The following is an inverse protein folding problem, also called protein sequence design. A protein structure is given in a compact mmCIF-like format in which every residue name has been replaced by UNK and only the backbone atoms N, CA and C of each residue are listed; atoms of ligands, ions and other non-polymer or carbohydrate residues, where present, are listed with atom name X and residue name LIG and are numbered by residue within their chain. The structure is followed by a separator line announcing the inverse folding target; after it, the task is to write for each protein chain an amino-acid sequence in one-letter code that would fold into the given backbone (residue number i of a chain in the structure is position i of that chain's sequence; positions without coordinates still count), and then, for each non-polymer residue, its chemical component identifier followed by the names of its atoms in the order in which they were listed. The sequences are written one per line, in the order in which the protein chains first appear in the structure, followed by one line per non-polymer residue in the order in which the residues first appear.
data_IF_054485913697
#
_entry.id   IF_054485913697
#
_cell.length_a   1.000
_cell.length_b   1.000
_cell.length_c   1.000
_cell.angle_alpha   90.00
_cell.angle_beta   90.00
_cell.angle_gamma   90.00
#
_symmetry.space_group_name_H-M   'P 1'
#
loop_
_entity.id
_entity.type
_entity.pdbx_description
1 polymer ?
#
# COMPACT_ATOMS: atom_id res chain seq x y z
N UNK A 1 2.27 -15.10 -8.39
CA UNK A 1 2.54 -15.18 -6.85
C UNK A 1 2.54 -13.94 -6.53
N UNK A 2 1.21 -13.77 -5.34
CA UNK A 2 1.10 -12.53 -4.42
C UNK A 2 2.25 -11.23 -4.36
N UNK A 3 2.28 -10.36 -3.92
CA UNK A 3 3.59 -9.82 -3.45
C UNK A 3 4.10 -9.85 -2.07
N UNK A 4 2.26 -9.80 -1.53
CA UNK A 4 2.41 -10.27 0.03
C UNK A 4 3.49 -11.26 0.01
N UNK A 5 3.42 -12.80 -0.37
CA UNK A 5 4.27 -13.74 -0.74
C UNK A 5 5.41 -13.88 -0.75
N UNK A 6 5.71 -12.36 -1.61
CA UNK A 6 7.22 -12.26 -1.58
C UNK A 6 8.12 -11.87 -1.13
N UNK A 7 9.20 -12.65 -0.38
CA UNK A 7 9.79 -12.33 0.73
C UNK A 7 10.23 -11.24 1.08
N UNK A 8 11.03 -10.49 -0.18
CA UNK A 8 11.57 -9.32 0.21
C UNK A 8 11.00 -7.79 -0.15
N UNK A 9 9.35 -8.02 -0.10
CA UNK A 9 8.20 -7.29 -0.18
C UNK A 9 7.38 -7.55 1.48
N UNK A 10 7.25 -8.14 1.31
CA UNK A 10 6.11 -8.96 2.49
C UNK A 10 6.15 -8.08 3.62
N UNK A 11 7.26 -7.49 4.30
CA UNK A 11 7.48 -6.72 5.72
C UNK A 11 6.74 -5.23 5.05
N UNK A 12 6.41 -4.89 3.55
CA UNK A 12 5.55 -3.83 3.28
C UNK A 12 4.21 -4.11 3.39
N UNK A 13 3.89 -5.28 3.46
CA UNK A 13 2.48 -5.67 3.75
C UNK A 13 1.85 -6.20 5.29
N UNK A 14 2.49 -6.91 5.82
CA UNK A 14 2.70 -7.42 7.48
C UNK A 14 3.85 -7.43 7.77
N UNK A 15 3.61 -7.31 9.56
CA UNK A 15 5.09 -7.79 10.12
C UNK A 15 4.81 -8.34 11.27
N UNK A 16 5.43 -8.85 11.93
CA UNK A 16 5.96 -9.68 13.22
C UNK A 16 5.33 -8.80 14.38
N UNK A 17 5.18 -8.78 15.69
CA UNK A 17 4.89 -8.25 16.88
C UNK A 17 5.40 -8.61 17.67
N UNK A 18 6.98 -8.73 18.48
CA UNK A 18 8.21 -9.43 18.78
C UNK A 18 7.52 -8.95 20.46
N UNK A 19 7.08 -7.42 20.86
CA UNK A 19 6.79 -7.01 21.69
C UNK A 19 6.74 -5.54 21.82
N UNK A 20 5.20 -5.01 22.14
CA UNK A 20 5.54 -3.17 22.33
C UNK A 20 5.49 -3.17 23.42
N UNK A 21 7.37 -2.16 23.83
CA UNK A 21 7.32 -2.10 25.40
C UNK A 21 5.98 -0.72 25.37
N UNK A 22 5.16 -1.11 26.64
CA UNK A 22 4.26 -0.63 27.21
C UNK A 22 5.05 0.51 27.61
N UNK A 23 4.84 1.75 27.56
CA UNK A 23 5.36 2.87 28.24
C UNK A 23 4.01 3.81 28.86
N UNK A 24 4.09 2.76 30.00
CA UNK A 24 3.11 3.33 30.76
C UNK A 24 4.74 3.46 32.43
N UNK A 25 5.15 4.12 32.64
CA UNK A 25 4.65 5.00 34.24
C UNK A 25 5.61 6.13 34.35
N UNK A 26 5.17 7.25 34.30
CA UNK A 26 5.15 8.51 34.50
C UNK A 26 4.92 8.31 36.08
N UNK A 27 5.85 7.95 37.03
CA UNK A 27 5.73 8.13 38.46
C UNK A 27 6.47 9.09 38.62
N UNK A 28 6.72 10.32 39.68
CA UNK A 28 7.43 11.30 39.81
C UNK A 28 8.05 10.98 41.56
N UNK A 29 9.10 10.90 41.53
CA UNK A 29 9.92 11.09 42.46
C UNK A 29 11.51 11.65 42.59
N UNK A 30 11.78 12.73 43.33
CA UNK A 30 12.79 13.71 43.82
C UNK A 30 13.54 12.89 44.52
N UNK A 31 14.96 13.51 43.85
CA UNK A 31 15.85 13.89 45.35
C UNK A 31 16.65 11.80 45.82
N UNK A 32 18.42 12.26 45.65
CA UNK A 32 19.18 11.81 46.86
C UNK A 32 20.43 11.71 46.10
N UNK A 33 21.25 12.13 46.54
CA UNK A 33 22.74 12.21 45.49
C UNK A 33 23.62 11.34 46.19
N UNK A 34 24.93 11.28 45.11
CA UNK A 34 26.42 10.43 45.96
C UNK A 34 26.87 9.20 45.75
N UNK A 35 27.51 8.46 44.72
CA UNK A 35 28.71 8.10 44.80
C UNK A 35 28.85 7.48 43.54
N UNK A 36 30.33 7.19 43.69
CA UNK A 36 30.85 6.66 42.41
C UNK A 36 31.40 5.28 42.85
N UNK A 37 30.96 4.56 41.10
CA UNK A 37 32.14 2.92 41.30
C UNK A 37 31.94 3.06 40.11
N UNK A 38 32.90 3.12 39.54
CA UNK A 38 33.47 2.64 37.80
C UNK A 38 33.32 1.10 38.08
N UNK A 39 32.97 0.26 37.02
CA UNK A 39 32.98 -0.82 36.29
C UNK A 39 32.54 -0.67 35.41
N UNK A 40 33.91 -0.65 33.68
CA UNK A 40 33.83 -1.11 33.01
C UNK A 40 33.00 -2.78 32.81
N UNK A 41 32.35 -2.44 31.65
CA UNK A 41 31.79 -3.81 30.39
C UNK A 41 30.90 -3.25 29.44
N UNK A 42 32.00 -2.68 28.13
CA UNK A 42 31.08 -2.84 26.80
C UNK A 42 30.36 -4.23 26.76
N UNK A 43 29.37 -3.96 26.47
CA UNK A 43 28.47 -4.58 25.67
C UNK A 43 27.92 -3.89 24.72
N UNK A 44 28.26 -3.56 23.27
CA UNK A 44 27.01 -3.41 22.48
C UNK A 44 25.65 -3.75 22.51
N UNK A 45 24.79 -3.12 22.89
CA UNK A 45 23.69 -3.55 22.46
C UNK A 45 23.52 -2.88 20.64
N UNK A 46 23.89 -4.73 19.90
CA UNK A 46 23.43 -4.42 18.96
C UNK A 46 21.26 -4.66 19.05
N UNK A 47 20.79 -3.98 17.96
CA UNK A 47 19.34 -3.57 17.78
C UNK A 47 19.61 -5.00 16.90
N UNK A 48 18.59 -6.15 17.22
CA UNK A 48 18.49 -7.30 16.82
C UNK A 48 17.70 -6.56 15.80
N UNK A 49 18.33 -7.09 14.26
CA UNK A 49 18.15 -7.08 12.77
C UNK A 49 16.77 -8.47 12.67
N UNK A 50 15.69 -7.83 12.71
CA UNK A 50 14.41 -8.63 12.70
C UNK A 50 14.80 -9.71 11.65
N UNK A 51 15.17 -11.02 12.21
CA UNK A 51 14.82 -11.99 11.07
C UNK A 51 13.89 -12.40 9.66
N UNK A 52 14.43 -11.90 8.35
CA UNK A 52 13.73 -11.92 7.61
C UNK A 52 12.31 -13.23 7.22
N UNK A 53 11.71 -13.80 8.45
CA UNK A 53 10.90 -14.67 8.30
C UNK A 53 9.63 -14.64 8.63
N UNK A 54 8.53 -14.63 8.95
CA UNK A 54 7.75 -14.99 9.69
C UNK A 54 7.71 -16.05 10.31
N UNK A 55 8.30 -17.59 10.01
CA UNK A 55 8.58 -18.66 11.18
C UNK A 55 8.43 -17.96 12.20
N UNK A 56 7.32 -19.08 12.58
CA UNK A 56 6.72 -19.15 14.06
C UNK A 56 5.58 -17.69 14.39
N UNK A 57 5.62 -16.69 13.59
CA UNK A 57 4.27 -15.77 13.80
C UNK A 57 3.21 -15.59 12.88
N UNK A 58 3.19 -16.26 11.83
CA UNK A 58 2.03 -16.30 11.30
C UNK A 58 2.07 -16.70 9.48
N UNK A 59 0.96 -17.23 9.15
CA UNK A 59 1.35 -17.70 7.35
C UNK A 59 0.49 -16.91 6.54
N UNK A 60 0.26 -17.30 5.74
CA UNK A 60 -0.86 -16.79 4.75
C UNK A 60 -1.21 -18.23 4.16
N UNK A 61 -2.34 -18.54 4.27
CA UNK A 61 -3.36 -19.82 3.59
C UNK A 61 -3.36 -19.80 2.38
N UNK A 62 -4.09 -21.32 1.59
CA UNK A 62 -3.92 -21.45 0.24
C UNK A 62 -5.42 -20.59 -0.35
N UNK A 63 -6.12 -19.78 0.67
CA UNK A 63 -7.11 -19.41 0.22
C UNK A 63 -6.87 -17.77 0.69
N UNK A 64 -5.46 -17.26 1.08
CA UNK A 64 -5.06 -15.72 1.11
C UNK A 64 -5.53 -15.01 2.13
N UNK A 65 -5.99 -15.95 3.13
CA UNK A 65 -6.15 -15.67 4.40
C UNK A 65 -5.26 -15.53 5.34
N UNK A 66 -4.93 -14.50 6.01
CA UNK A 66 -3.60 -14.09 7.14
C UNK A 66 -3.99 -14.66 8.30
N UNK A 67 -3.45 -15.66 8.43
CA UNK A 67 -3.34 -16.72 9.82
C UNK A 67 -1.87 -16.43 10.91
N UNK A 68 -2.84 -15.87 12.17
CA UNK A 68 -1.81 -15.82 13.30
C UNK A 68 -1.81 -16.87 14.02
N UNK A 69 -0.47 -17.68 14.41
CA UNK A 69 -0.12 -18.54 15.04
C UNK A 69 -0.61 -18.18 16.26
N UNK A 70 -1.18 -19.68 17.32
CA UNK A 70 -1.56 -19.59 19.20
C UNK A 70 -0.46 -18.38 19.72
N UNK A 71 -0.79 -17.68 20.25
CA UNK A 71 -0.10 -16.66 21.40
C UNK A 71 0.62 -15.57 20.40
N UNK A 72 0.53 -15.89 19.38
CA UNK A 72 1.21 -14.70 17.95
C UNK A 72 0.58 -13.45 17.69
N UNK A 73 1.17 -12.54 16.92
CA UNK A 73 0.70 -11.05 16.94
C UNK A 73 0.92 -10.68 15.35
N UNK A 74 0.33 -10.03 14.40
CA UNK A 74 0.54 -10.26 13.14
C UNK A 74 0.11 -8.51 12.85
N UNK A 75 0.82 -7.78 12.77
CA UNK A 75 0.43 -6.32 12.89
C UNK A 75 0.11 -5.92 11.33
N UNK A 76 -0.80 -5.20 11.00
CA UNK A 76 -0.75 -4.80 9.49
C UNK A 76 -0.75 -3.30 9.39
N UNK A 77 0.15 -2.71 10.56
CA UNK A 77 0.45 -1.07 10.73
C UNK A 77 2.06 -0.99 10.09
N UNK A 78 1.64 -1.07 8.71
CA UNK A 78 2.79 -1.46 7.40
C UNK A 78 2.34 -0.46 6.23
N UNK A 79 3.06 -0.41 5.47
CA UNK A 79 3.06 0.68 4.23
C UNK A 79 1.76 0.63 3.43
N UNK A 80 1.60 -0.62 2.55
CA UNK A 80 0.36 -0.60 1.81
C UNK A 80 -1.46 -1.34 2.58
N UNK A 81 -1.00 -1.79 4.25
CA UNK A 81 -2.31 -1.96 4.99
C UNK A 81 -2.80 -1.03 5.91
N UNK A 82 -2.17 -0.16 5.97
CA UNK A 82 -2.19 0.80 7.32
C UNK A 82 -2.77 2.20 6.33
N UNK A 83 -3.62 2.64 6.85
CA UNK A 83 -4.70 3.75 6.30
C UNK A 83 -4.25 5.66 6.85
N UNK A 84 -3.44 6.21 5.38
CA UNK A 84 -3.00 7.55 6.03
C UNK A 84 -4.35 8.67 5.96
N UNK A 85 -4.46 8.48 7.49
CA UNK A 85 -5.60 9.58 7.85
C UNK A 85 -5.45 10.67 8.02
N UNK A 86 -4.08 11.29 8.03
CA UNK A 86 -3.69 13.01 7.70
C UNK A 86 -4.08 13.48 6.14
N UNK A 87 -3.90 12.39 5.21
CA UNK A 87 -3.62 12.81 3.80
C UNK A 87 -5.14 13.15 3.32
N UNK A 88 -6.10 11.98 4.03
CA UNK A 88 -7.58 11.84 3.34
C UNK A 88 -7.98 12.93 4.47
N UNK A 89 -7.95 13.41 5.74
CA UNK A 89 -8.34 14.34 6.34
C UNK A 89 -8.07 15.73 5.77
N UNK A 90 -7.00 15.72 5.32
CA UNK A 90 -6.54 17.10 4.70
C UNK A 90 -6.96 17.63 3.42
N UNK A 91 -6.85 16.63 2.50
CA UNK A 91 -7.53 16.78 1.07
C UNK A 91 -9.12 16.36 0.61
N UNK A 92 -9.47 15.66 1.60
CA UNK A 92 -10.78 15.03 1.25
C UNK A 92 -11.85 15.85 2.03
N UNK A 93 -13.14 16.21 1.96
CA UNK A 93 -13.95 16.20 2.71
C UNK A 93 -14.94 15.72 3.59
N UNK A 94 -14.49 14.25 3.80
CA UNK A 94 -14.72 13.26 4.69
C UNK A 94 -13.76 13.31 6.30
N UNK A 95 -14.37 13.33 6.90
CA UNK A 95 -14.13 13.51 8.16
C UNK A 95 -14.08 11.75 8.99
N UNK A 96 -14.76 10.68 8.90
CA UNK A 96 -14.63 9.57 8.80
C UNK A 96 -14.21 8.40 7.81
N UNK A 97 -13.66 7.54 8.30
CA UNK A 97 -12.91 6.37 7.50
C UNK A 97 -13.75 4.80 8.09
N UNK A 98 -14.21 3.88 7.08
CA UNK A 98 -14.76 3.17 7.23
C UNK A 98 -13.55 1.80 7.48
N UNK A 99 -13.70 1.10 8.74
CA UNK A 99 -12.71 -0.29 8.66
C UNK A 99 -13.66 -1.32 8.67
N UNK A 100 -13.62 -2.28 7.49
CA UNK A 100 -14.40 -3.60 7.32
C UNK A 100 -13.09 -4.47 7.57
N UNK A 101 -13.51 -5.67 8.04
CA UNK A 101 -12.81 -6.56 8.60
C UNK A 101 -13.66 -7.76 8.84
N UNK A 102 -13.20 -8.97 8.20
CA UNK A 102 -13.78 -10.39 8.27
C UNK A 102 -12.64 -11.73 9.05
N UNK A 103 -12.90 -12.07 10.01
CA UNK A 103 -11.96 -12.76 10.69
C UNK A 103 -12.85 -13.99 11.18
N UNK A 104 -11.68 -14.90 11.66
CA UNK A 104 -12.41 -16.14 12.50
C UNK A 104 -10.82 -16.45 13.30
N UNK A 105 -12.07 -17.12 14.41
CA UNK A 105 -10.87 -18.17 15.68
C UNK A 105 -10.69 -16.99 16.65
N UNK A 106 -9.77 -17.61 17.27
CA UNK A 106 -9.48 -16.59 19.08
C UNK A 106 -8.84 -16.23 19.08
N UNK A 107 -9.15 -14.94 19.54
CA UNK A 107 -8.34 -13.71 20.11
C UNK A 107 -8.29 -12.55 20.13
N UNK A 108 -8.08 -11.73 19.53
CA UNK A 108 -8.67 -9.92 18.76
C UNK A 108 -8.23 -8.99 17.45
N UNK A 109 -8.86 -8.67 17.26
CA UNK A 109 -8.18 -7.56 16.51
C UNK A 109 -8.56 -5.98 17.09
N UNK A 110 -6.91 -5.27 17.22
CA UNK A 110 -7.29 -4.13 17.92
C UNK A 110 -6.98 -3.39 17.30
N UNK A 111 -7.28 -2.21 16.94
CA UNK A 111 -7.23 -1.32 16.07
C UNK A 111 -6.60 0.05 16.97
N UNK A 112 -5.60 0.83 15.40
CA UNK A 112 -4.26 1.23 16.60
C UNK A 112 -4.65 2.90 15.57
N UNK A 113 -4.09 3.69 16.27
CA UNK A 113 -3.66 5.01 15.41
C UNK A 113 -2.56 5.89 15.79
N UNK A 114 -1.75 6.38 15.20
CA UNK A 114 -0.64 6.95 15.66
C UNK A 114 -0.68 8.48 15.44
N UNK A 115 -0.15 9.25 16.06
CA UNK A 115 -0.61 11.06 16.38
C UNK A 115 0.77 11.17 14.96
N UNK A 116 1.51 12.28 14.59
CA UNK A 116 1.96 12.93 13.62
C UNK A 116 3.26 13.02 14.12
N UNK A 117 4.11 12.55 15.29
CA UNK A 117 5.23 12.21 16.18
C UNK A 117 5.50 10.63 16.34
N UNK A 118 4.23 10.16 15.85
CA UNK A 118 4.94 8.45 15.78
C UNK A 118 3.65 7.83 17.09
N UNK A 119 3.18 8.61 18.18
CA UNK A 119 3.05 8.12 19.51
C UNK A 119 1.25 7.42 18.97
N UNK A 120 1.89 5.86 19.25
CA UNK A 120 0.80 4.97 18.73
C UNK A 120 -0.05 4.95 20.49
N UNK A 121 -1.24 4.88 19.64
CA UNK A 121 -2.75 4.98 20.77
C UNK A 121 -3.61 3.88 19.92
N UNK A 122 -3.98 3.11 21.07
CA UNK A 122 -5.23 2.02 20.82
C UNK A 122 -6.58 2.72 20.87
N UNK A 123 -7.27 2.65 19.74
CA UNK A 123 -8.36 3.00 19.92
C UNK A 123 -9.95 2.08 19.66
N UNK A 124 -9.96 1.12 19.46
CA UNK A 124 -10.56 -0.12 20.01
C UNK A 124 -10.01 -1.69 19.90
N UNK A 125 -10.60 -2.44 20.49
CA UNK A 125 -10.53 -4.14 20.59
C UNK A 125 -11.52 -4.16 20.72
N UNK A 126 -11.87 -5.71 19.41
CA UNK A 126 -12.84 -6.65 19.07
C UNK A 126 -12.06 -8.18 19.40
N UNK A 127 -12.61 -8.83 20.11
CA UNK A 127 -12.42 -10.23 20.32
C UNK A 127 -13.07 -11.10 19.96
N UNK A 128 -12.31 -11.97 19.13
CA UNK A 128 -12.95 -13.31 18.24
C UNK A 128 -12.48 -14.69 19.27
N UNK A 129 -14.12 -14.95 19.22
CA UNK A 129 -14.38 -16.32 20.01
C UNK A 129 -15.16 -17.10 18.72
N UNK A 130 -14.50 -17.85 17.53
CA UNK A 130 -15.44 -18.83 17.40
C UNK A 130 -14.69 -19.27 15.73
N UNK A 131 -14.95 -20.59 15.11
CA UNK A 131 -14.34 -20.53 14.08
C UNK A 131 -15.41 -20.30 13.04
N UNK A 132 -16.38 -20.00 12.82
CA UNK A 132 -17.55 -19.20 12.15
C UNK A 132 -16.90 -17.70 11.63
N UNK A 133 -16.84 -17.40 10.47
CA UNK A 133 -15.81 -16.33 10.10
C UNK A 133 -16.98 -14.70 10.56
N UNK A 134 -16.54 -14.26 11.60
CA UNK A 134 -17.79 -12.92 11.64
C UNK A 134 -17.16 -11.41 10.74
N UNK A 135 -17.94 -10.53 10.24
CA UNK A 135 -17.74 -9.16 9.57
C UNK A 135 -17.88 -8.42 10.79
N UNK A 136 -16.81 -7.52 10.72
CA UNK A 136 -16.66 -6.47 11.63
C UNK A 136 -16.24 -4.65 11.66
N UNK A 137 -17.91 -4.37 11.47
CA UNK A 137 -17.60 -3.09 10.54
C UNK A 137 -17.13 -1.58 12.06
N UNK A 138 -15.97 -1.10 11.97
CA UNK A 138 -15.87 0.50 12.43
C UNK A 138 -15.36 1.67 11.86
N UNK A 139 -16.58 2.36 12.24
CA UNK A 139 -16.40 4.05 11.61
C UNK A 139 -15.69 4.82 12.77
N UNK A 140 -14.17 5.47 12.26
CA UNK A 140 -12.90 5.97 12.71
C UNK A 140 -13.04 7.30 12.10
N UNK A 141 -13.32 7.88 13.28
CA UNK A 141 -13.29 10.05 13.11
C UNK A 141 -11.53 10.32 12.11
N UNK A 142 -11.93 11.07 11.34
CA UNK A 142 -10.65 11.66 11.31
C UNK A 142 -9.99 12.76 11.94
N UNK A 143 -10.95 13.31 12.82
CA UNK A 143 -10.71 14.58 13.11
C UNK A 143 -8.98 15.19 14.22
N UNK A 144 -8.55 14.03 14.74
CA UNK A 144 -7.07 14.51 15.21
C UNK A 144 -6.32 14.12 14.56
N UNK A 145 -6.50 14.09 13.36
CA UNK A 145 -5.16 14.02 12.52
C UNK A 145 -4.60 14.90 11.26
N UNK A 146 -4.67 16.11 12.37
CA UNK A 146 -4.79 17.61 11.75
C UNK A 146 -2.74 17.55 11.21
N UNK A 147 -1.82 16.79 11.80
CA UNK A 147 -0.21 17.47 11.49
C UNK A 147 0.16 16.48 10.79
N UNK A 148 -0.41 15.27 11.11
CA UNK A 148 -0.18 13.51 10.65
C UNK A 148 -0.52 12.86 11.23
N UNK A 149 -0.13 11.29 10.56
CA UNK A 149 -0.80 10.02 11.72
C UNK A 149 -1.96 9.09 10.90
N UNK A 150 -1.72 7.81 11.04
CA UNK A 150 -2.38 6.78 10.19
C UNK A 150 -3.12 5.85 11.21
N UNK A 151 -4.07 5.16 10.76
CA UNK A 151 -4.75 3.95 11.13
C UNK A 151 -3.98 2.65 10.62
N UNK A 152 -4.38 2.10 11.48
CA UNK A 152 -3.93 0.63 11.46
C UNK A 152 -4.51 -0.72 12.23
N UNK A 153 -4.42 -1.35 11.57
CA UNK A 153 -5.04 -2.97 12.83
C UNK A 153 -4.07 -4.02 12.97
N UNK A 154 -3.76 -4.90 13.92
CA UNK A 154 -3.28 -5.78 14.50
C UNK A 154 -4.45 -6.95 14.91
N UNK A 155 -3.67 -8.40 14.35
CA UNK A 155 -4.83 -9.43 14.82
C UNK A 155 -3.63 -10.37 15.77
N UNK A 156 -4.36 -10.49 17.04
CA UNK A 156 -3.31 -10.82 18.16
C UNK A 156 -4.20 -12.60 18.22
N UNK A 157 -3.55 -13.92 18.01
CA UNK A 157 -3.99 -14.72 18.37
C UNK A 157 -4.10 -15.68 20.03
N UNK A 158 -4.82 -15.99 20.49
CA UNK A 158 -5.17 -16.63 22.11
C UNK A 158 -4.27 -17.84 21.72
N UNK A 159 -5.23 -18.76 22.78
CA UNK A 159 -4.82 -20.16 22.90
C UNK A 159 -5.27 -20.86 21.59
N UNK A 160 -5.79 -20.93 21.13
CA UNK A 160 -5.69 -21.09 19.30
C UNK A 160 -5.27 -20.14 18.24
N UNK A 161 -5.41 -20.46 16.93
CA UNK A 161 -4.94 -19.36 16.01
C UNK A 161 -6.50 -18.50 15.73
N UNK A 162 -5.98 -17.37 15.09
CA UNK A 162 -6.66 -16.76 14.68
C UNK A 162 -6.34 -16.41 13.28
N UNK A 163 -7.65 -15.89 12.55
CA UNK A 163 -7.73 -15.90 11.05
C UNK A 163 -8.05 -14.77 10.66
N UNK A 164 -7.43 -13.49 9.24
CA UNK A 164 -7.92 -12.48 9.04
C UNK A 164 -8.38 -13.17 7.65
N UNK A 165 -9.64 -12.78 7.27
CA UNK A 165 -10.13 -13.25 5.85
C UNK A 165 -10.17 -12.34 4.71
N UNK A 166 -10.57 -11.30 5.14
CA UNK A 166 -10.87 -9.93 4.25
C UNK A 166 -10.15 -8.47 5.48
N UNK A 167 -9.81 -7.39 4.84
CA UNK A 167 -9.74 -6.24 5.20
C UNK A 167 -9.96 -5.00 4.21
N UNK A 168 -10.99 -4.48 4.42
CA UNK A 168 -10.91 -2.90 3.73
C UNK A 168 -10.87 -1.62 4.18
N UNK A 169 -10.79 -0.46 3.94
CA UNK A 169 -10.61 0.71 4.22
C UNK A 169 -11.63 1.65 3.21
N UNK A 170 -12.50 1.91 4.00
CA UNK A 170 -14.06 2.17 2.65
C UNK A 170 -14.26 4.19 3.20
N UNK A 171 -14.38 4.69 2.47
CA UNK A 171 -14.97 5.89 2.38
C UNK A 171 -16.45 6.08 2.20
N UNK A 172 -17.59 5.90 2.66
CA UNK A 172 -18.76 6.58 2.59
C UNK A 172 -18.87 8.21 1.97
N UNK A 173 -19.52 7.70 0.33
CA UNK A 173 -19.62 9.05 -0.51
C UNK A 173 -20.80 9.22 -1.21
N UNK A 174 -21.26 9.99 -1.32
CA UNK A 174 -22.76 10.24 -2.44
C UNK A 174 -22.31 9.85 -4.00
N UNK A 175 -21.28 10.07 -4.41
CA UNK A 175 -20.44 9.85 -5.47
C UNK A 175 -20.71 8.37 -5.89
N UNK A 176 -21.29 8.34 -7.20
CA UNK A 176 -22.23 6.59 -7.75
C UNK A 176 -21.06 6.18 -8.80
N UNK A 177 -20.27 7.02 -9.68
CA UNK A 177 -19.73 6.70 -10.58
C UNK A 177 -17.88 6.70 -9.94
N UNK A 178 -16.92 5.64 -9.99
CA UNK A 178 -15.76 5.66 -9.71
C UNK A 178 -14.91 6.36 -10.80
N UNK A 179 -14.01 7.04 -10.86
CA UNK A 179 -13.66 7.88 -12.32
C UNK A 179 -12.67 6.98 -12.79
N UNK A 180 -12.43 7.28 -14.04
CA UNK A 180 -12.16 6.35 -15.29
C UNK A 180 -10.58 6.81 -15.59
N UNK A 181 -9.22 5.91 -16.03
CA UNK A 181 -8.14 6.39 -15.88
C UNK A 181 -7.38 5.86 -17.48
N UNK A 182 -6.91 6.86 -18.15
CA UNK A 182 -5.78 5.91 -18.93
C UNK A 182 -4.12 6.41 -18.50
N UNK A 183 -4.03 5.22 -18.48
CA UNK A 183 -2.17 4.89 -18.72
C UNK A 183 -1.44 5.27 -19.73
N UNK A 184 -0.48 6.30 -19.23
CA UNK A 184 0.68 6.33 -20.26
C UNK A 184 1.91 6.24 -20.05
N UNK A 185 2.74 4.85 -20.73
CA UNK A 185 3.79 4.89 -20.51
C UNK A 185 5.12 5.16 -21.49
N UNK A 186 5.84 5.45 -21.04
CA UNK A 186 7.14 6.67 -22.08
C UNK A 186 8.20 5.12 -22.22
N UNK A 187 8.95 4.78 -23.30
CA UNK A 187 9.58 3.46 -23.50
C UNK A 187 10.90 4.51 -24.22
N UNK A 188 12.08 3.86 -24.18
CA UNK A 188 13.33 3.90 -25.35
C UNK A 188 13.81 2.68 -24.50
N UNK A 189 13.85 1.60 -25.43
CA UNK A 189 14.51 0.41 -25.97
C UNK A 189 15.03 -0.80 -24.56
N UNK A 190 13.79 -0.73 -23.64
CA UNK A 190 13.31 -1.11 -22.54
C UNK A 190 12.20 -2.29 -23.12
N UNK A 191 12.07 -2.92 -24.12
CA UNK A 191 10.91 -3.95 -24.69
C UNK A 191 10.19 -4.84 -22.92
N UNK A 192 11.08 -5.49 -23.34
CA UNK A 192 10.59 -6.39 -22.14
C UNK A 192 10.18 -5.85 -20.58
N UNK A 193 10.63 -4.63 -19.76
CA UNK A 193 10.06 -4.33 -18.47
C UNK A 193 8.77 -3.70 -18.97
N UNK A 194 8.35 -2.73 -20.49
CA UNK A 194 7.58 -2.31 -20.53
C UNK A 194 6.31 -3.54 -20.38
N UNK A 195 6.92 -4.43 -21.62
CA UNK A 195 6.16 -5.62 -21.83
C UNK A 195 4.91 -6.63 -20.90
N UNK A 196 6.09 -6.79 -19.74
CA UNK A 196 6.06 -7.04 -18.08
C UNK A 196 4.41 -6.62 -17.62
N UNK A 197 5.02 -5.17 -17.93
CA UNK A 197 3.62 -4.12 -16.80
C UNK A 197 2.87 -4.16 -17.43
N UNK A 198 2.63 -4.05 -18.68
CA UNK A 198 1.41 -4.37 -19.91
C UNK A 198 0.52 -5.92 -19.45
N UNK A 199 1.59 -6.99 -19.50
CA UNK A 199 1.29 -8.22 -18.73
C UNK A 199 0.22 -8.09 -17.51
N UNK A 200 1.28 -7.35 -16.86
CA UNK A 200 0.45 -7.04 -15.22
C UNK A 200 -0.51 -6.64 -14.91
N UNK A 201 -0.82 -5.26 -16.09
CA UNK A 201 -2.06 -4.75 -16.08
C UNK A 201 -3.15 -5.72 -16.54
N UNK A 202 -2.86 -6.59 -17.39
CA UNK A 202 -3.67 -7.20 -18.55
C UNK A 202 -4.31 -8.09 -17.19
N UNK A 203 -3.97 -8.54 -16.29
CA UNK A 203 -4.24 -9.55 -15.36
C UNK A 203 -4.76 -9.44 -14.02
N UNK A 204 -4.76 -7.96 -13.59
CA UNK A 204 -5.13 -7.48 -12.80
C UNK A 204 -7.17 -7.00 -13.16
N UNK A 205 -8.45 -7.86 -12.98
CA UNK A 205 -9.62 -7.46 -13.13
C UNK A 205 -9.97 -6.39 -12.26
N UNK A 206 -9.04 -5.71 -11.32
CA UNK A 206 -10.05 -4.62 -10.41
C UNK A 206 -9.19 -2.87 -11.10
N UNK A 207 -7.87 -3.19 -11.67
CA UNK A 207 -7.45 -2.22 -12.71
C UNK A 207 -8.22 -2.21 -13.88
N UNK A 208 -8.69 -3.43 -14.42
CA UNK A 208 -9.56 -3.06 -15.79
C UNK A 208 -10.52 -2.74 -15.95
N UNK A 209 -11.39 -2.59 -14.72
CA UNK A 209 -12.80 -2.24 -13.98
C UNK A 209 -12.50 -0.54 -14.42
N UNK A 210 -11.68 -0.02 -13.85
CA UNK A 210 -11.29 1.85 -13.82
C UNK A 210 -10.74 2.15 -15.47
N UNK A 211 -9.96 0.63 -15.96
CA UNK A 211 -8.87 1.54 -17.36
C UNK A 211 -9.48 1.67 -18.59
N UNK A 212 -9.47 3.12 -19.19
CA UNK A 212 -10.20 3.26 -20.91
C UNK A 212 -9.17 2.96 -21.68
N UNK A 213 -7.51 3.45 -21.50
CA UNK A 213 -6.94 3.12 -22.57
C UNK A 213 -5.30 3.37 -21.85
N UNK A 214 -4.43 2.33 -22.61
CA UNK A 214 -3.01 2.37 -22.24
C UNK A 214 -1.93 2.94 -23.42
N UNK A 215 -1.58 3.78 -23.69
CA UNK A 215 -0.89 4.28 -24.53
C UNK A 215 0.83 4.25 -24.62
N UNK A 216 1.07 3.88 -24.92
CA UNK A 216 2.64 2.96 -24.80
C UNK A 216 3.25 3.86 -26.10
N UNK A 217 4.49 4.95 -25.56
CA UNK A 217 4.79 6.02 -26.07
C UNK A 217 6.52 5.53 -26.52
N UNK A 218 6.29 4.62 -27.68
CA UNK A 218 7.62 3.99 -27.80
C UNK A 218 9.01 4.68 -28.86
N UNK A 219 9.78 5.48 -28.39
CA UNK A 219 10.49 6.15 -28.23
C UNK A 219 12.01 5.63 -28.88
N UNK A 220 12.06 4.19 -29.08
CA UNK A 220 13.39 3.34 -29.17
C UNK A 220 13.39 2.58 -30.47
N UNK A 221 14.39 1.74 -31.02
CA UNK A 221 14.48 0.99 -31.53
C UNK A 221 14.14 -0.38 -31.59
N UNK A 222 14.41 -0.76 -30.11
CA UNK A 222 13.57 -2.14 -29.70
C UNK A 222 12.48 -2.34 -29.55
N UNK A 223 11.17 -2.41 -30.30
CA UNK A 223 10.13 -2.05 -30.05
C UNK A 223 9.30 -2.83 -29.00
N UNK A 224 8.31 -2.26 -28.38
CA UNK A 224 7.60 -3.14 -27.79
C UNK A 224 6.77 -4.23 -28.20
N UNK A 225 6.19 -3.45 -29.23
CA UNK A 225 5.39 -4.69 -29.97
C UNK A 225 5.73 -6.40 -30.83
N UNK A 226 7.78 -6.56 -30.44
CA UNK A 226 8.30 -7.76 -31.55
C UNK A 226 8.45 -8.53 -29.52
N UNK A 227 8.04 -7.84 -28.70
CA UNK A 227 8.09 -8.87 -27.76
C UNK A 227 6.97 -9.97 -27.58
N UNK A 228 6.99 -11.37 -27.42
CA UNK A 228 5.76 -12.45 -27.00
C UNK A 228 4.66 -11.95 -25.84
N UNK A 229 5.54 -10.88 -24.95
CA UNK A 229 4.47 -10.45 -23.60
C UNK A 229 3.44 -9.14 -24.38
N UNK A 230 3.80 -8.89 -25.44
CA UNK A 230 3.13 -7.80 -25.60
C UNK A 230 1.96 -8.45 -26.60
N UNK A 231 2.17 -9.59 -27.06
CA UNK A 231 0.89 -10.50 -28.00
C UNK A 231 -0.13 -10.96 -26.70
N UNK A 232 0.54 -11.28 -25.53
CA UNK A 232 -0.56 -11.57 -24.41
C UNK A 232 -1.03 -10.65 -24.02
N UNK A 233 -0.60 -9.46 -23.30
CA UNK A 233 -1.04 -8.83 -23.04
C UNK A 233 -2.09 -7.69 -23.87
N UNK A 234 -1.78 -7.69 -25.38
CA UNK A 234 -3.21 -7.35 -26.19
C UNK A 234 -3.85 -8.16 -26.13
N UNK A 235 -3.79 -9.44 -26.49
CA UNK A 235 -5.19 -10.03 -26.74
C UNK A 235 -6.02 -9.97 -25.39
N UNK A 236 -6.07 -9.19 -24.42
CA UNK A 236 -6.29 -9.01 -22.85
C UNK A 236 -7.18 -7.73 -23.19
N UNK A 237 -5.68 -6.47 -23.56
CA UNK A 237 -6.24 -5.02 -23.10
C UNK A 237 -7.13 -5.05 -25.30
N UNK A 238 -6.75 -5.56 -25.73
CA UNK A 238 -7.83 -4.81 -27.39
C UNK A 238 -7.78 -3.64 -27.59
N UNK A 239 -8.78 -3.03 -27.92
CA UNK A 239 -8.47 -1.59 -28.49
C UNK A 239 -8.29 -0.32 -27.71
N UNK A 240 -7.89 -0.96 -26.12
CA UNK A 240 -7.34 -0.58 -25.07
C UNK A 240 -6.11 0.02 -25.35
N UNK A 241 -5.50 -0.60 -25.95
CA UNK A 241 -3.64 -0.92 -25.92
C UNK A 241 -3.41 -0.47 -27.23
N UNK A 242 -2.87 0.68 -27.06
CA UNK A 242 -2.09 1.93 -27.99
C UNK A 242 -0.54 2.08 -28.40
N UNK A 243 -0.10 1.57 -29.21
CA UNK A 243 1.32 1.95 -28.97
C UNK A 243 1.82 3.27 -30.47
N UNK A 244 2.28 4.12 -29.26
CA UNK A 244 2.87 5.12 -30.20
C UNK A 244 4.13 5.37 -31.00
N UNK A 245 4.75 4.96 -32.28
CA UNK A 245 5.91 5.23 -32.84
C UNK A 245 6.10 6.80 -32.37
N UNK A 246 7.42 7.20 -31.78
CA UNK A 246 7.58 8.73 -32.52
C UNK A 246 9.76 8.71 -31.87
N UNK A 247 10.14 9.76 -32.46
CA UNK A 247 11.41 9.82 -32.41
C UNK A 247 11.66 10.15 -30.65
N UNK A 248 13.25 10.03 -29.85
CA UNK A 248 13.33 10.31 -28.94
C UNK A 248 13.04 11.60 -28.40
N UNK A 249 11.81 12.11 -28.07
CA UNK A 249 11.89 13.63 -27.57
C UNK A 249 11.95 13.44 -25.73
N UNK A 250 12.41 12.33 -25.37
CA UNK A 250 13.27 12.36 -23.64
C UNK A 250 12.24 12.02 -23.12
N UNK A 251 11.74 12.25 -21.84
CA UNK A 251 10.80 11.55 -20.26
C UNK A 251 9.78 12.55 -21.22
N UNK A 252 9.74 13.87 -21.15
CA UNK A 252 9.13 14.94 -21.25
C UNK A 252 7.90 15.01 -23.05
N UNK A 253 8.82 14.50 -23.52
CA UNK A 253 8.14 13.94 -24.81
C UNK A 253 7.12 12.88 -25.22
N UNK A 254 7.91 12.12 -24.27
CA UNK A 254 6.98 10.72 -24.40
C UNK A 254 5.67 11.21 -23.36
N UNK A 255 5.37 11.92 -22.42
CA UNK A 255 4.73 11.63 -20.96
C UNK A 255 3.58 12.82 -21.52
N UNK A 256 4.31 14.20 -22.12
CA UNK A 256 3.64 15.21 -23.12
C UNK A 256 2.50 14.11 -23.96
N UNK A 257 3.17 12.73 -24.89
CA UNK A 257 2.06 12.34 -26.16
C UNK A 257 1.35 11.73 -25.16
N UNK A 258 1.52 11.03 -23.83
CA UNK A 258 0.40 10.71 -23.65
C UNK A 258 -0.80 11.13 -22.76
N UNK A 259 -0.55 12.71 -22.22
CA UNK A 259 -1.50 13.35 -21.98
C UNK A 259 -2.13 13.73 -23.31
N UNK A 260 -1.51 14.17 -24.04
CA UNK A 260 -2.02 14.39 -25.59
C UNK A 260 -3.43 13.66 -25.84
N UNK A 261 -2.75 12.58 -25.80
CA UNK A 261 -3.91 11.35 -26.55
C UNK A 261 -4.92 11.67 -25.98
N UNK A 262 -4.48 11.23 -24.24
CA UNK A 262 -5.95 11.14 -23.12
C UNK A 262 -6.78 12.14 -23.44
N UNK A 263 -6.24 13.23 -23.42
CA UNK A 263 -7.48 14.73 -23.99
C UNK A 263 -7.66 14.45 -25.11
N UNK A 264 -7.68 14.35 -26.30
CA UNK A 264 -7.72 14.45 -27.59
C UNK A 264 -8.94 12.93 -27.60
N UNK A 265 -9.19 11.57 -26.27
CA UNK A 265 -10.22 10.82 -26.76
C UNK A 265 -11.00 11.74 -25.55
N UNK A 266 -11.16 12.26 -24.71
CA UNK A 266 -12.27 12.76 -23.84
C UNK A 266 -12.99 12.03 -23.09
N UNK A 267 -12.70 10.77 -22.99
CA UNK A 267 -13.20 10.00 -22.39
C UNK A 267 -13.01 9.37 -21.15
N UNK A 268 -12.03 9.87 -20.45
CA UNK A 268 -10.78 9.56 -18.97
C UNK A 268 -10.93 10.30 -18.44
N UNK A 269 -11.60 10.50 -16.63
CA UNK A 269 -11.32 11.67 -15.87
C UNK A 269 -9.86 11.92 -15.49
N UNK A 270 -9.18 10.63 -15.45
CA UNK A 270 -7.82 11.17 -14.86
C UNK A 270 -6.67 10.38 -16.32
N UNK A 271 -5.83 10.61 -15.92
CA UNK A 271 -4.26 10.05 -16.51
C UNK A 271 -3.21 10.15 -15.52
N UNK A 272 -2.87 8.64 -15.59
CA UNK A 272 -1.38 8.10 -14.54
C UNK A 272 -0.59 8.25 -15.72
N UNK A 273 0.45 8.56 -15.15
CA UNK A 273 1.95 8.80 -15.94
C UNK A 273 3.20 7.51 -15.63
N UNK A 274 3.33 6.41 -16.02
CA UNK A 274 4.15 5.84 -15.60
C UNK A 274 5.54 5.20 -16.11
N UNK A 275 6.74 4.90 -15.62
CA UNK A 275 7.93 4.95 -16.68
C UNK A 275 7.50 3.45 -16.71
N UNK A 276 8.43 2.80 -18.03
CA UNK A 276 8.64 1.41 -18.05
C UNK A 276 9.29 0.84 -17.19
N UNK A 277 10.31 0.88 -16.93
CA UNK A 277 11.24 0.55 -15.94
C UNK A 277 10.57 0.14 -14.01
N UNK A 278 9.30 0.47 -14.47
CA UNK A 278 8.80 -0.09 -12.83
C UNK A 278 8.15 -1.39 -12.67
N UNK A 279 7.70 -1.53 -11.49
CA UNK A 279 7.31 -2.95 -10.80
C UNK A 279 5.84 -1.65 -10.18
N UNK A 280 5.15 -1.68 -11.13
CA UNK A 280 3.44 -1.21 -10.63
C UNK A 280 3.01 -2.04 -9.15
N UNK A 281 2.71 -1.57 -8.14
CA UNK A 281 1.36 -2.21 -6.96
C UNK A 281 0.56 -1.75 -7.71
N UNK A 282 -0.78 -2.61 -8.13
CA UNK A 282 -2.05 -2.46 -8.92
C UNK A 282 -2.79 -1.55 -8.11
N UNK A 283 -3.02 -1.96 -7.11
CA UNK A 283 -3.75 -1.51 -6.03
C UNK A 283 -3.46 0.20 -5.48
N UNK A 284 -2.66 0.39 -6.12
CA UNK A 284 -2.00 1.73 -6.07
C UNK A 284 -2.65 2.51 -6.75
N UNK A 285 -3.23 2.10 -8.23
CA UNK A 285 -3.54 2.56 -9.26
C UNK A 285 -5.21 3.15 -8.44
N UNK A 286 -5.70 2.34 -8.09
CA UNK A 286 -7.10 2.39 -7.63
C UNK A 286 -7.39 3.58 -6.37
N UNK A 287 -6.33 2.97 -5.22
CA UNK A 287 -6.06 4.25 -4.28
C UNK A 287 -6.05 5.29 -4.96
N UNK A 288 -5.35 5.93 -6.00
CA UNK A 288 -5.00 7.16 -6.48
C UNK A 288 -6.04 7.84 -7.58
N UNK A 289 -7.16 6.94 -7.49
CA UNK A 289 -8.59 6.94 -8.82
C UNK A 289 -9.50 7.66 -7.27
N UNK A 290 -9.28 7.02 -6.17
CA UNK A 290 -10.38 6.64 -5.42
C UNK A 290 -10.19 8.05 -4.44
N UNK A 291 -8.77 8.34 -4.30
CA UNK A 291 -8.63 9.70 -3.79
C UNK A 291 -8.21 10.73 -4.39
N UNK A 292 -8.40 10.98 -5.84
CA UNK A 292 -8.76 12.00 -6.66
C UNK A 292 -10.31 12.05 -6.73
N UNK A 293 -10.93 11.13 -6.58
CA UNK A 293 -12.69 11.44 -7.00
C UNK A 293 -12.86 11.86 -5.75
N UNK A 294 -12.41 12.27 -4.54
CA UNK A 294 -13.00 12.17 -3.41
C UNK A 294 -12.39 13.62 -2.52
N UNK A 295 -11.26 14.22 -3.55
CA UNK A 295 -10.24 15.28 -3.31
C UNK A 295 -11.41 16.50 -3.57
N UNK A 296 -11.14 17.51 -2.00
CA UNK A 296 -11.88 18.89 -2.50
C UNK A 296 -11.85 19.56 -3.40
N UNK A 297 -10.65 19.38 -4.46
CA UNK A 297 -10.23 20.17 -5.55
C UNK A 297 -9.51 19.43 -6.31
N UNK A 298 -9.59 19.70 -7.68
CA UNK A 298 -8.58 19.24 -8.44
C UNK A 298 -6.85 19.06 -8.05
N UNK A 299 -6.70 17.69 -7.64
CA UNK A 299 -5.36 17.73 -7.01
C UNK A 299 -4.86 16.34 -7.98
N UNK A 300 -2.98 16.59 -8.28
CA UNK A 300 -2.56 15.96 -8.69
C UNK A 300 -2.12 14.96 -7.49
N UNK A 301 -2.36 13.19 -7.75
CA UNK A 301 -2.00 12.85 -7.07
C UNK A 301 -0.78 11.76 -7.71
N UNK A 302 0.27 11.61 -6.39
CA UNK A 302 1.83 10.79 -6.93
C UNK A 302 1.40 9.62 -5.96
N UNK A 303 2.31 8.57 -6.57
CA UNK A 303 2.33 7.73 -5.87
C UNK A 303 4.02 7.34 -5.31
N UNK A 304 4.52 7.18 -4.18
CA UNK A 304 5.68 7.05 -3.82
C UNK A 304 6.41 5.75 -4.56
N UNK A 305 8.13 6.01 -4.23
CA UNK A 305 8.88 5.47 -4.96
C UNK A 305 9.64 4.21 -4.02
N UNK A 306 9.52 2.90 -4.37
CA UNK A 306 10.62 1.94 -3.46
C UNK A 306 11.87 1.94 -4.27
N UNK A 307 13.01 1.69 -3.83
CA UNK A 307 13.76 0.82 -4.60
C UNK A 307 13.37 -0.33 -5.24
N UNK A 308 13.62 -0.94 -6.45
CA UNK A 308 13.80 -2.24 -6.82
C UNK A 308 14.92 -3.14 -6.77
N UNK A 309 15.90 -2.38 -6.45
CA UNK A 309 17.26 -3.15 -5.62
C UNK A 309 17.05 -3.42 -4.18
N UNK A 310 16.43 -2.51 -3.50
CA UNK A 310 16.00 -2.79 -2.24
C UNK A 310 14.87 -2.28 -1.79
N UNK A 311 13.85 -3.31 -2.31
CA UNK A 311 12.48 -3.40 -2.35
C UNK A 311 11.58 -2.52 -1.17
N UNK A 312 11.85 -3.08 -0.07
CA UNK A 312 11.36 -2.30 1.05
C UNK A 312 12.10 -0.78 1.84
N UNK A 313 12.78 0.03 0.72
CA UNK A 313 13.13 0.73 0.41
C UNK A 313 12.60 2.09 0.06
N UNK A 314 11.74 2.88 0.54
CA UNK A 314 11.10 4.19 0.12
C UNK A 314 12.36 5.11 -0.07
N UNK A 315 12.11 5.68 -1.48
CA UNK A 315 13.06 7.00 -1.65
C UNK A 315 13.09 8.18 -1.13
N UNK A 316 11.81 8.75 -1.10
CA UNK A 316 11.21 9.41 -0.24
C UNK A 316 10.45 9.87 -0.08
N UNK A 317 9.66 10.10 1.01
CA UNK A 317 8.26 10.24 1.97
C UNK A 317 7.53 11.63 0.75
N UNK A 318 8.70 12.51 0.36
CA UNK A 318 7.63 13.32 -0.16
C UNK A 318 8.88 14.78 -0.53
N UNK A 319 8.99 15.65 -1.54
CA UNK A 319 9.82 16.35 -2.25
C UNK A 319 9.36 18.12 -2.07
N UNK A 320 10.59 18.85 -2.19
CA UNK A 320 10.17 20.13 -1.58
C UNK A 320 10.31 20.91 -2.89
#
# INVERSE_FOLDING_TARGET
MRASQELDVRALYMGAVTSMASSADGSSGQSGGGERTERSKNTSEQTPVADTGMIGYGRVDENDHTVAEKGRRITFGTYFNAFPASYWRRWTDHRTVRLVLRARGEGALIIYRSTARGHVIRVDSITLDGDEAVTITRDLTLDPFIDGGWYWFDLEAGDREAALESAEWMIETDRQQVGRVSIGITTFNRPDFCSDQLVALSKDPSTLEILDDVFVVDQGNQKVVDTPEYAEAKAVLGDRLHVIDQPNLGGSGGFSRAMYETVQRGQSDYVLLLDDDVVCELEGIKRAVAFSDLARRPTIVGGHMFSLYDRTVMHAYGEA
#
